data_IF_145928415406
#
_entry.id   IF_145928415406
#
_cell.length_a   1.000
_cell.length_b   1.000
_cell.length_c   1.000
_cell.angle_alpha   90.00
_cell.angle_beta   90.00
_cell.angle_gamma   90.00
#
_symmetry.space_group_name_H-M   'P 1'
#
loop_
_entity.id
_entity.type
_entity.pdbx_description
1 polymer ?
#
# COMPACT_ATOMS: atom_id res chain seq x y z
N UNK A 1 -9.79 -77.97 -14.13
CA UNK A 1 -10.70 -77.55 -13.39
C UNK A 1 -10.51 -75.78 -13.52
N UNK A 2 -11.80 -75.16 -14.29
CA UNK A 2 -12.24 -74.34 -14.42
C UNK A 2 -11.23 -72.90 -13.84
N UNK A 3 -10.64 -71.82 -14.87
CA UNK A 3 -11.40 -70.67 -15.14
C UNK A 3 -11.31 -69.40 -14.00
N UNK A 4 -10.75 -68.19 -14.74
CA UNK A 4 -10.38 -67.29 -15.28
C UNK A 4 -8.97 -66.12 -14.37
N UNK A 5 -8.49 -65.65 -15.16
CA UNK A 5 -8.74 -64.65 -15.91
C UNK A 5 -8.91 -63.07 -15.39
N UNK A 6 -8.19 -62.16 -15.48
CA UNK A 6 -8.13 -61.11 -16.09
C UNK A 6 -7.64 -60.07 -15.64
N UNK A 7 -6.58 -58.78 -16.71
CA UNK A 7 -6.01 -58.32 -16.93
C UNK A 7 -6.70 -56.23 -17.01
N UNK A 8 -5.72 -55.58 -16.51
CA UNK A 8 -5.67 -54.25 -17.14
C UNK A 8 -6.91 -53.27 -17.13
N UNK A 9 -6.45 -52.06 -16.87
CA UNK A 9 -7.09 -51.04 -17.05
C UNK A 9 -7.14 -49.87 -16.19
N UNK A 10 -6.67 -48.80 -16.14
CA UNK A 10 -6.58 -47.54 -16.82
C UNK A 10 -7.44 -46.08 -16.22
N UNK A 11 -6.76 -44.75 -15.61
CA UNK A 11 -7.22 -44.21 -16.23
C UNK A 11 -7.78 -43.49 -15.41
N UNK A 12 -7.32 -42.25 -14.78
CA UNK A 12 -7.55 -40.67 -14.85
C UNK A 12 -9.00 -39.94 -14.30
N UNK A 13 -8.32 -38.66 -13.65
CA UNK A 13 -9.40 -37.67 -13.09
C UNK A 13 -10.30 -37.80 -12.19
N UNK A 14 -10.52 -37.70 -10.94
CA UNK A 14 -11.42 -36.78 -10.13
C UNK A 14 -10.96 -35.61 -10.19
N UNK A 15 -11.00 -34.83 -11.25
CA UNK A 15 -10.98 -32.90 -11.36
C UNK A 15 -12.64 -33.10 -12.06
N UNK A 16 -13.51 -33.16 -11.19
CA UNK A 16 -14.75 -32.50 -12.05
C UNK A 16 -16.04 -32.76 -10.59
N UNK A 17 -16.06 -32.59 -9.62
CA UNK A 17 -16.36 -33.06 -8.37
C UNK A 17 -17.23 -31.19 -8.07
N UNK A 18 -16.69 -30.17 -8.54
CA UNK A 18 -16.86 -28.89 -7.98
C UNK A 18 -17.79 -28.20 -8.60
N UNK A 19 -17.92 -28.66 -9.98
CA UNK A 19 -19.35 -28.02 -10.88
C UNK A 19 -20.15 -28.41 -10.94
N UNK A 20 -21.00 -30.32 -11.02
CA UNK A 20 -22.29 -30.79 -11.28
C UNK A 20 -23.12 -30.38 -10.02
N UNK A 21 -22.60 -30.10 -8.69
CA UNK A 21 -23.33 -29.96 -7.36
C UNK A 21 -24.49 -28.15 -7.77
N UNK A 22 -24.36 -27.65 -8.67
CA UNK A 22 -24.83 -26.30 -8.69
C UNK A 22 -25.68 -26.51 -9.73
N UNK A 23 -26.21 -27.89 -10.60
CA UNK A 23 -27.12 -27.47 -11.63
C UNK A 23 -28.66 -28.67 -11.54
N UNK A 24 -28.76 -29.09 -9.81
CA UNK A 24 -29.87 -30.02 -9.65
C UNK A 24 -30.91 -29.92 -8.52
N UNK A 25 -30.61 -28.51 -7.99
CA UNK A 25 -31.60 -28.29 -6.58
C UNK A 25 -32.78 -27.25 -7.71
N UNK A 26 -33.39 -27.87 -8.65
CA UNK A 26 -34.47 -26.69 -8.64
C UNK A 26 -35.76 -27.35 -7.97
N UNK A 27 -36.44 -26.55 -7.47
CA UNK A 27 -38.00 -27.17 -7.15
C UNK A 27 -38.17 -28.58 -6.24
N UNK A 28 -37.64 -28.22 -4.84
CA UNK A 28 -39.15 -29.19 -4.15
C UNK A 28 -38.59 -28.47 -2.71
N UNK A 29 -39.46 -27.34 -2.07
CA UNK A 29 -39.09 -27.00 -0.60
C UNK A 29 -40.67 -27.79 0.06
N UNK A 30 -40.21 -28.58 1.15
CA UNK A 30 -41.57 -29.24 1.95
C UNK A 30 -41.55 -28.09 3.40
N UNK A 31 -42.07 -27.12 2.84
CA UNK A 31 -42.55 -26.12 3.82
C UNK A 31 -43.85 -25.13 4.03
N UNK A 32 -44.44 -25.95 2.94
CA UNK A 32 -46.40 -25.63 2.80
C UNK A 32 -46.69 -26.72 3.95
N UNK A 33 -47.13 -25.98 4.91
CA UNK A 33 -48.81 -25.52 6.25
C UNK A 33 -47.76 -25.69 7.95
N UNK A 34 -47.80 -24.18 7.35
CA UNK A 34 -47.66 -23.44 8.76
C UNK A 34 -48.93 -22.71 8.85
N UNK A 35 -49.93 -22.97 9.57
CA UNK A 35 -51.02 -21.75 9.67
C UNK A 35 -50.41 -20.67 10.36
N UNK A 36 -50.56 -19.34 9.54
CA UNK A 36 -50.16 -18.19 10.32
C UNK A 36 -50.92 -17.74 10.91
N UNK A 37 -50.85 -17.64 12.17
CA UNK A 37 -51.60 -16.73 13.17
C UNK A 37 -51.15 -14.96 13.33
N UNK A 38 -52.44 -14.40 12.54
CA UNK A 38 -52.48 -13.05 12.29
C UNK A 38 -52.67 -12.57 13.63
N UNK A 39 -51.90 -12.25 14.40
CA UNK A 39 -51.57 -10.97 15.44
C UNK A 39 -51.40 -9.95 15.23
N UNK A 40 -52.62 -9.19 14.23
CA UNK A 40 -51.96 -7.70 14.16
C UNK A 40 -52.16 -6.77 15.49
N UNK A 41 -50.65 -6.51 15.38
CA UNK A 41 -49.99 -5.39 16.69
C UNK A 41 -50.53 -4.29 15.63
N UNK A 42 -51.00 -3.25 16.54
CA UNK A 42 -51.20 -1.96 16.20
C UNK A 42 -50.10 -1.34 15.76
N UNK A 43 -49.42 -0.77 14.82
CA UNK A 43 -47.80 -0.10 14.74
C UNK A 43 -48.52 1.18 15.31
N UNK A 44 -48.11 1.79 16.24
CA UNK A 44 -47.85 3.15 16.48
C UNK A 44 -47.75 4.34 15.15
N UNK A 45 -48.08 5.14 15.17
CA UNK A 45 -48.69 6.02 13.87
C UNK A 45 -48.03 7.05 14.35
N UNK A 46 -46.68 7.15 14.01
CA UNK A 46 -45.78 8.71 14.22
C UNK A 46 -46.05 9.95 13.47
N UNK A 47 -46.50 10.67 13.63
CA UNK A 47 -46.93 12.02 13.13
C UNK A 47 -45.80 11.78 11.85
N UNK A 48 -46.36 13.15 11.14
CA UNK A 48 -45.23 13.06 10.02
C UNK A 48 -44.70 14.19 10.28
N UNK A 49 -43.14 13.70 10.39
CA UNK A 49 -42.34 14.68 10.49
C UNK A 49 -42.27 15.70 9.60
N UNK A 50 -42.88 16.98 9.98
CA UNK A 50 -43.06 18.33 9.03
C UNK A 50 -41.60 18.39 8.20
N UNK A 51 -41.57 18.01 6.93
CA UNK A 51 -40.35 18.64 6.12
C UNK A 51 -40.05 20.07 5.70
N UNK A 52 -39.70 20.60 7.30
CA UNK A 52 -39.68 22.22 6.56
C UNK A 52 -38.52 22.43 5.40
N UNK A 53 -39.26 23.18 4.30
CA UNK A 53 -38.46 23.07 3.22
C UNK A 53 -36.90 23.25 3.37
N UNK A 54 -36.21 21.87 2.97
CA UNK A 54 -34.52 22.05 2.85
C UNK A 54 -33.97 23.79 2.54
N UNK A 55 -33.66 24.49 3.36
CA UNK A 55 -32.91 25.51 3.08
C UNK A 55 -32.08 25.47 2.54
N UNK A 56 -31.77 25.50 0.85
CA UNK A 56 -30.73 25.01 0.10
C UNK A 56 -29.16 25.86 0.98
N UNK A 57 -28.52 24.66 1.59
CA UNK A 57 -27.81 25.15 2.10
C UNK A 57 -26.63 25.49 1.03
N UNK A 58 -26.13 26.80 0.84
CA UNK A 58 -25.51 27.55 0.13
C UNK A 58 -24.04 27.03 0.58
N UNK A 59 -23.59 26.29 -0.98
CA UNK A 59 -21.81 25.91 0.04
C UNK A 59 -20.86 27.38 0.40
N UNK A 60 -21.28 27.38 1.73
CA UNK A 60 -19.94 29.02 2.05
C UNK A 60 -19.23 29.09 2.12
N UNK A 61 -18.24 27.57 1.56
CA UNK A 61 -16.55 27.59 1.66
C UNK A 61 -16.34 27.16 0.14
N UNK A 62 -15.65 27.66 -0.68
CA UNK A 62 -14.55 27.03 -1.72
C UNK A 62 -13.94 25.79 -1.15
N UNK A 63 -14.48 24.75 -0.62
CA UNK A 63 -13.27 23.51 0.03
C UNK A 63 -12.43 23.56 -0.65
N UNK A 64 -11.06 24.08 -0.78
CA UNK A 64 -9.89 23.49 -1.31
C UNK A 64 -9.63 22.27 -1.16
N UNK A 65 -9.08 21.98 -1.82
CA UNK A 65 -8.23 20.16 -2.27
C UNK A 65 -8.05 19.72 -0.87
N UNK A 66 -8.56 18.66 -0.39
CA UNK A 66 -8.03 18.34 0.19
C UNK A 66 -6.25 18.36 1.10
N UNK A 67 -6.14 18.01 2.02
CA UNK A 67 -4.70 17.79 1.92
C UNK A 67 -4.23 16.42 1.52
N UNK A 68 -5.18 15.37 1.87
CA UNK A 68 -4.57 14.09 1.30
C UNK A 68 -4.52 14.27 -0.43
N UNK A 69 -5.42 14.78 -1.26
CA UNK A 69 -5.35 15.38 -2.44
C UNK A 69 -4.35 15.57 -3.24
N UNK A 70 -4.19 16.87 -1.84
CA UNK A 70 -2.47 17.48 -2.45
C UNK A 70 -1.15 16.46 -2.14
N UNK A 71 -1.50 15.87 -1.53
CA UNK A 71 -0.35 14.87 -0.90
C UNK A 71 -0.21 13.79 -2.59
N UNK A 72 -1.59 13.15 -2.70
CA UNK A 72 -1.70 12.29 -3.43
C UNK A 72 -2.21 12.69 -5.19
N UNK A 73 -1.42 14.27 -5.49
CA UNK A 73 -1.85 14.92 -6.51
C UNK A 73 -1.54 13.88 -8.04
N UNK A 74 -0.20 13.32 -7.73
CA UNK A 74 0.04 12.28 -8.79
C UNK A 74 0.22 11.12 -8.71
N UNK A 75 -1.35 10.42 -8.21
CA UNK A 75 -1.81 9.07 -7.95
C UNK A 75 -1.61 8.39 -7.09
N UNK A 76 -2.20 7.17 -6.71
CA UNK A 76 -1.60 6.50 -5.36
C UNK A 76 -1.03 5.25 -6.20
N UNK A 77 -0.10 4.44 -5.25
CA UNK A 77 0.64 3.66 -6.15
C UNK A 77 -0.21 2.53 -5.83
N UNK A 78 -0.88 2.94 -5.19
CA UNK A 78 -1.91 1.12 -4.55
C UNK A 78 -2.99 1.84 -3.57
N UNK A 79 -3.93 0.92 -3.36
CA UNK A 79 -4.72 1.12 -2.46
C UNK A 79 -5.50 0.08 -1.03
N UNK A 80 -4.61 -0.51 -0.75
CA UNK A 80 -4.43 -1.86 0.08
C UNK A 80 -3.73 -1.03 1.79
N UNK A 81 -4.66 -1.00 2.14
CA UNK A 81 -5.25 -0.43 3.94
C UNK A 81 -4.65 0.91 3.89
N UNK A 82 -4.91 1.82 3.02
CA UNK A 82 -4.57 3.21 2.66
C UNK A 82 -5.56 4.02 4.52
N UNK A 83 -4.35 5.14 4.63
CA UNK A 83 -4.50 5.84 5.54
C UNK A 83 -3.95 6.96 5.81
N UNK A 84 -4.68 8.37 5.93
CA UNK A 84 -4.32 9.80 5.68
C UNK A 84 -3.65 10.34 6.93
N UNK A 85 -2.77 10.65 6.68
CA UNK A 85 -2.47 12.13 8.49
C UNK A 85 -2.42 13.38 7.67
N UNK A 86 -2.09 14.15 8.53
CA UNK A 86 -1.73 15.42 8.33
C UNK A 86 -0.89 15.83 7.22
N UNK A 87 0.19 15.28 6.95
CA UNK A 87 1.38 15.63 6.20
C UNK A 87 1.62 14.55 5.52
N UNK A 88 0.96 13.28 5.52
CA UNK A 88 1.31 12.12 4.94
C UNK A 88 0.17 11.10 4.37
N UNK A 89 0.51 10.42 3.38
CA UNK A 89 -0.53 9.20 3.05
C UNK A 89 0.15 7.95 3.42
N UNK A 90 0.02 6.85 3.82
CA UNK A 90 0.18 5.54 3.98
C UNK A 90 -0.64 4.47 3.65
N UNK A 91 0.05 2.95 2.61
CA UNK A 91 -0.45 2.34 2.84
C UNK A 91 0.20 1.07 3.81
N UNK A 92 -0.94 0.26 4.17
CA UNK A 92 0.01 -0.36 5.45
C UNK A 92 -0.30 -2.06 5.02
N UNK A 93 1.42 -2.59 4.78
CA UNK A 93 1.03 -4.07 4.66
C UNK A 93 0.62 -4.65 6.53
N UNK A 94 -0.45 -5.07 6.39
CA UNK A 94 -0.59 -6.21 7.31
C UNK A 94 -0.19 -7.34 7.57
N UNK A 95 0.61 -7.78 6.72
CA UNK A 95 1.14 -8.98 6.50
C UNK A 95 2.97 -8.85 6.80
N UNK A 96 2.93 -7.92 6.10
CA UNK A 96 4.78 -7.77 6.99
C UNK A 96 4.96 -6.76 8.29
N UNK A 97 3.93 -5.74 8.75
CA UNK A 97 3.83 -4.90 9.46
C UNK A 97 4.44 -3.90 9.51
N UNK A 98 4.70 -3.51 8.24
CA UNK A 98 5.38 -2.49 7.75
C UNK A 98 4.48 -1.26 6.62
N UNK A 99 4.73 -0.35 6.47
CA UNK A 99 3.95 0.10 4.94
C UNK A 99 4.33 -0.34 3.90
N UNK A 100 3.78 -0.65 2.84
CA UNK A 100 3.70 -0.93 1.73
C UNK A 100 4.41 0.35 0.80
N UNK A 101 3.90 1.50 1.50
CA UNK A 101 4.62 2.73 0.85
C UNK A 101 4.12 4.02 1.52
N UNK A 102 5.44 4.77 2.00
CA UNK A 102 4.32 6.55 2.31
C UNK A 102 5.02 7.38 1.18
N UNK A 103 3.28 8.49 1.44
CA UNK A 103 3.92 9.66 0.42
C UNK A 103 3.74 10.88 1.32
N UNK A 104 4.61 11.71 0.95
CA UNK A 104 5.07 13.00 1.36
C UNK A 104 4.91 14.29 0.64
N UNK A 105 4.43 15.09 0.69
CA UNK A 105 4.51 16.36 -0.05
C UNK A 105 4.77 17.88 0.57
N UNK A 106 5.78 17.45 0.82
CA UNK A 106 6.91 18.83 1.73
C UNK A 106 7.11 20.41 0.53
N UNK A 107 6.80 21.19 1.09
CA UNK A 107 6.86 22.90 0.90
C UNK A 107 8.22 23.32 1.70
N UNK A 108 8.30 24.52 0.93
CA UNK A 108 9.50 25.06 2.12
C UNK A 108 9.13 25.94 3.04
N UNK A 109 7.59 25.93 2.72
CA UNK A 109 7.23 27.15 4.19
C UNK A 109 6.77 25.79 4.87
N UNK A 110 6.17 24.39 5.01
CA UNK A 110 6.41 23.42 5.76
C UNK A 110 7.69 22.95 6.50
N UNK A 111 8.90 23.20 5.70
CA UNK A 111 10.35 22.87 5.89
C UNK A 111 10.71 23.84 6.95
N UNK A 112 10.35 24.96 7.37
CA UNK A 112 10.78 25.91 8.19
C UNK A 112 10.87 25.25 9.56
N UNK A 113 12.02 25.51 10.34
CA UNK A 113 12.07 25.09 11.67
C UNK A 113 11.07 25.93 12.24
N UNK A 114 10.68 25.13 13.32
CA UNK A 114 9.42 26.11 13.90
C UNK A 114 9.90 25.44 15.59
N UNK A 115 10.23 26.63 16.54
CA UNK A 115 11.02 26.72 17.36
C UNK A 115 9.49 26.02 18.72
N UNK A 116 8.22 26.10 18.07
CA UNK A 116 7.08 25.48 18.76
C UNK A 116 7.02 23.55 18.24
N UNK A 117 7.81 23.14 17.62
CA UNK A 117 7.90 21.61 17.03
C UNK A 117 8.90 21.09 17.61
N UNK A 118 8.99 20.81 18.67
CA UNK A 118 10.26 19.71 19.38
C UNK A 118 9.95 18.39 19.04
N UNK A 119 10.81 17.72 17.92
CA UNK A 119 11.03 16.43 17.37
C UNK A 119 11.39 15.45 19.17
N UNK A 120 12.15 15.95 20.11
CA UNK A 120 12.59 15.53 21.16
C UNK A 120 11.36 15.02 21.99
N UNK A 121 9.84 15.58 22.00
CA UNK A 121 8.95 15.19 22.76
C UNK A 121 8.13 14.42 21.48
N UNK A 122 8.43 13.57 20.59
CA UNK A 122 7.55 13.09 19.46
C UNK A 122 8.14 11.71 19.98
N UNK A 123 7.18 10.51 20.89
CA UNK A 123 7.32 8.95 20.84
C UNK A 123 7.00 8.57 19.64
N UNK A 124 7.60 7.44 19.42
CA UNK A 124 6.94 6.19 18.69
C UNK A 124 6.49 5.22 19.52
N UNK A 125 5.24 4.68 19.17
CA UNK A 125 3.82 4.46 19.48
C UNK A 125 3.22 3.20 18.49
N UNK A 126 3.08 2.24 18.94
CA UNK A 126 1.97 1.59 17.85
C UNK A 126 0.88 1.84 18.05
N UNK A 127 0.31 2.26 16.17
CA UNK A 127 -1.02 2.74 16.07
C UNK A 127 -2.43 2.00 16.67
N UNK A 128 -3.11 2.61 17.35
CA UNK A 128 -4.29 1.86 17.86
C UNK A 128 -5.17 1.34 17.19
N UNK A 129 -5.41 2.05 15.71
CA UNK A 129 -6.00 1.68 14.92
C UNK A 129 -5.69 0.66 14.03
N UNK A 130 -4.61 0.05 14.36
CA UNK A 130 -4.33 -1.32 13.78
C UNK A 130 -4.90 -2.78 14.28
N UNK A 131 -5.40 -3.16 13.76
CA UNK A 131 -5.59 -4.24 14.67
C UNK A 131 -4.29 -5.15 15.43
N UNK A 132 -4.54 -5.44 16.90
CA UNK A 132 -2.84 -6.12 17.68
C UNK A 132 -2.07 -7.29 16.83
N UNK A 133 -2.81 -7.69 15.91
CA UNK A 133 -1.94 -9.13 15.39
C UNK A 133 -1.29 -8.34 14.42
N UNK A 134 -1.31 -7.23 13.35
CA UNK A 134 -0.84 -6.92 12.27
C UNK A 134 -0.23 -4.99 13.30
N UNK A 135 0.34 -4.85 14.56
CA UNK A 135 0.59 -3.92 14.80
C UNK A 135 2.21 -4.08 14.91
N UNK A 136 3.42 -3.47 14.98
CA UNK A 136 4.60 -3.54 15.06
C UNK A 136 4.75 -2.31 16.33
N UNK A 137 5.60 -3.01 17.42
CA UNK A 137 6.31 -2.44 18.92
C UNK A 137 7.70 -1.74 18.88
N UNK A 138 7.23 -0.74 19.44
CA UNK A 138 8.77 0.04 19.93
C UNK A 138 9.96 -0.88 19.95
N UNK A 139 9.84 -2.17 20.70
CA UNK A 139 10.53 -2.92 20.48
C UNK A 139 11.38 -3.58 19.40
N UNK A 140 10.56 -3.54 18.40
CA UNK A 140 11.35 -3.91 17.20
C UNK A 140 12.32 -2.48 16.46
N UNK A 141 11.97 -1.48 16.61
CA UNK A 141 12.67 -0.46 16.10
C UNK A 141 14.12 0.96 16.41
N UNK A 142 14.99 -0.15 17.09
CA UNK A 142 15.80 0.87 18.26
C UNK A 142 16.70 1.85 17.89
N UNK A 143 16.39 2.42 16.20
CA UNK A 143 17.50 3.52 15.64
C UNK A 143 17.07 3.33 13.96
N UNK A 144 16.95 5.19 14.16
CA UNK A 144 17.42 5.98 12.79
C UNK A 144 17.04 7.52 12.92
N UNK A 145 17.99 8.73 12.43
CA UNK A 145 17.36 9.65 12.38
C UNK A 145 17.75 10.24 10.78
N UNK A 146 17.29 12.02 10.18
CA UNK A 146 17.42 12.49 9.40
C UNK A 146 17.48 12.50 8.22
N UNK A 147 16.32 13.45 7.38
CA UNK A 147 17.27 14.59 6.08
C UNK A 147 15.85 15.32 5.91
N UNK A 148 16.52 16.92 5.18
CA UNK A 148 16.02 17.90 4.55
C UNK A 148 16.68 18.49 3.52
N UNK A 149 15.75 18.87 2.54
CA UNK A 149 16.11 20.28 1.69
C UNK A 149 15.64 19.78 0.23
N UNK A 150 14.61 20.83 -0.12
CA UNK A 150 13.85 21.27 -1.91
C UNK A 150 12.51 21.90 -1.24
N UNK A 151 12.62 22.92 -2.52
CA UNK A 151 11.19 23.54 -3.04
C UNK A 151 10.15 22.63 -2.89
N UNK A 152 9.27 21.66 -3.61
CA UNK A 152 8.29 20.85 -3.14
C UNK A 152 9.05 19.55 -4.11
N UNK A 153 9.39 18.87 -2.63
CA UNK A 153 9.38 17.23 -2.64
C UNK A 153 8.92 15.78 -2.34
N UNK A 154 8.38 15.18 -3.46
CA UNK A 154 7.62 13.83 -2.84
C UNK A 154 8.17 13.08 -2.61
N UNK A 155 9.11 12.36 -1.62
CA UNK A 155 9.76 11.52 -1.47
C UNK A 155 8.77 10.12 -1.34
N UNK A 156 8.89 9.10 -2.00
CA UNK A 156 7.71 7.37 -1.90
C UNK A 156 9.36 6.90 -1.11
N UNK A 157 8.98 6.24 -0.42
CA UNK A 157 9.83 5.00 0.42
C UNK A 157 9.15 4.09 0.71
N UNK A 158 9.83 2.41 0.92
CA UNK A 158 9.17 1.63 1.62
C UNK A 158 10.37 0.08 1.21
N UNK A 159 10.15 -0.85 1.53
CA UNK A 159 10.60 -1.95 1.71
C UNK A 159 10.63 -2.92 0.40
N UNK A 160 11.82 -2.84 -0.01
CA UNK A 160 11.53 -4.42 -0.69
C UNK A 160 12.20 -5.77 -0.65
N UNK A 161 11.38 -7.04 -0.93
CA UNK A 161 11.96 -8.06 -0.66
C UNK A 161 12.59 -9.16 -2.02
N UNK A 162 13.84 -8.28 -2.35
CA UNK A 162 14.07 -8.90 -3.39
C UNK A 162 15.05 -10.32 -3.79
N UNK A 163 14.92 -11.12 -4.19
CA UNK A 163 14.98 -12.53 -4.85
C UNK A 163 16.65 -12.43 -5.03
N UNK A 164 16.94 -13.36 -4.51
CA UNK A 164 18.88 -13.86 -4.52
C UNK A 164 18.91 -15.01 -5.66
N UNK A 165 19.86 -15.09 -6.46
CA UNK A 165 20.01 -16.94 -6.73
C UNK A 165 20.91 -17.76 -6.08
N UNK A 166 20.02 -18.91 -5.50
CA UNK A 166 20.75 -20.09 -4.30
C UNK A 166 21.77 -20.70 -5.62
N UNK A 167 22.42 -21.48 -4.74
CA UNK A 167 23.42 -22.58 -5.42
C UNK A 167 22.85 -23.45 -6.70
N UNK A 168 21.76 -24.26 -5.98
CA UNK A 168 20.94 -24.98 -7.57
C UNK A 168 20.47 -24.44 -8.50
N UNK A 169 20.75 -22.77 -8.82
CA UNK A 169 20.49 -21.89 -9.99
C UNK A 169 19.07 -21.08 -9.65
N UNK A 170 18.14 -21.67 -9.05
CA UNK A 170 16.85 -20.79 -8.70
C UNK A 170 16.99 -19.81 -8.15
N UNK A 171 15.75 -18.80 -8.26
CA UNK A 171 15.82 -17.57 -7.43
C UNK A 171 14.64 -17.63 -5.92
N UNK A 172 15.17 -16.95 -4.79
CA UNK A 172 14.64 -17.42 -3.73
C UNK A 172 14.21 -16.07 -3.78
N UNK A 173 13.00 -15.48 -2.51
CA UNK A 173 13.06 -14.55 -1.77
C UNK A 173 13.06 -14.78 -0.16
N UNK A 174 14.40 -14.54 0.47
CA UNK A 174 14.57 -14.93 1.98
C UNK A 174 14.86 -13.69 2.56
N UNK A 175 14.05 -13.24 3.86
CA UNK A 175 14.43 -12.76 4.85
C UNK A 175 14.08 -13.16 6.28
N UNK A 176 15.12 -12.17 7.35
CA UNK A 176 14.54 -12.51 8.40
C UNK A 176 13.20 -11.94 8.87
N UNK A 177 11.98 -12.89 9.88
CA UNK A 177 11.72 -12.36 10.60
C UNK A 177 12.19 -12.38 12.26
N UNK A 178 11.10 -10.74 12.79
CA UNK A 178 11.94 -10.48 14.75
C UNK A 178 10.67 -10.32 15.05
N UNK A 179 10.75 -10.35 16.44
CA UNK A 179 9.57 -10.28 17.27
C UNK A 179 8.88 -11.33 17.37
N UNK A 180 8.10 -11.84 18.86
CA UNK A 180 6.83 -12.38 18.70
C UNK A 180 5.71 -12.26 17.70
N UNK A 181 5.97 -11.18 17.02
CA UNK A 181 4.86 -10.68 16.03
C UNK A 181 5.40 -10.96 14.61
N UNK A 182 6.82 -11.80 14.45
CA UNK A 182 7.45 -12.50 13.12
C UNK A 182 7.39 -11.21 11.96
N UNK A 183 8.23 -9.93 12.66
CA UNK A 183 8.20 -8.49 11.74
C UNK A 183 8.55 -8.90 10.67
N UNK A 184 8.62 -8.56 9.44
CA UNK A 184 9.46 -8.98 8.19
C UNK A 184 10.84 -8.04 8.39
N UNK A 185 12.23 -8.33 8.04
CA UNK A 185 12.95 -7.36 7.88
C UNK A 185 13.21 -7.67 6.78
N UNK A 186 12.86 -6.16 5.61
CA UNK A 186 13.39 -6.25 4.59
C UNK A 186 14.64 -6.64 4.07
N UNK A 187 14.59 -7.10 2.68
CA UNK A 187 16.29 -7.01 2.16
C UNK A 187 16.97 -5.27 1.95
N UNK A 188 15.99 -4.85 1.32
CA UNK A 188 16.34 -3.68 0.81
C UNK A 188 15.14 -2.75 0.98
N UNK A 189 16.15 -1.40 1.02
CA UNK A 189 14.67 0.02 1.26
C UNK A 189 14.79 0.93 -0.09
N UNK A 190 13.58 1.21 -0.85
CA UNK A 190 13.98 2.13 -1.97
C UNK A 190 13.45 3.11 -1.47
N UNK A 191 14.21 4.44 -2.16
CA UNK A 191 13.43 5.83 -2.19
C UNK A 191 13.50 6.11 -3.26
N UNK A 192 12.54 7.38 -3.94
CA UNK A 192 11.99 7.49 -5.37
C UNK A 192 11.58 9.33 -4.60
N UNK A 193 12.80 9.97 -5.34
CA UNK A 193 12.55 11.25 -5.22
C UNK A 193 12.22 11.69 -6.11
N UNK A 194 11.05 13.01 -6.07
CA UNK A 194 10.52 13.39 -7.04
C UNK A 194 10.62 15.04 -6.50
N UNK A 195 11.88 15.75 -6.85
CA UNK A 195 12.03 17.36 -6.66
C UNK A 195 11.36 18.33 -7.75
N UNK A 196 10.89 19.20 -7.43
CA UNK A 196 10.36 20.13 -8.53
C UNK A 196 11.18 21.20 -8.25
N UNK A 197 12.16 21.30 -9.69
CA UNK A 197 13.34 22.38 -9.41
C UNK A 197 12.81 23.63 -9.64
N UNK A 198 11.86 23.53 -10.56
CA UNK A 198 11.25 25.22 -11.13
C UNK A 198 10.17 24.80 -11.20
N UNK A 199 8.70 25.51 -11.48
CA UNK A 199 7.81 25.79 -11.41
C UNK A 199 7.35 24.10 -12.78
N UNK A 200 6.57 23.46 -13.02
CA UNK A 200 6.26 22.56 -13.83
C UNK A 200 8.18 21.87 -14.18
N UNK A 201 9.22 22.22 -13.78
CA UNK A 201 10.26 21.21 -14.20
C UNK A 201 10.96 20.18 -13.11
N UNK A 202 10.64 18.70 -13.19
CA UNK A 202 10.91 17.70 -11.94
C UNK A 202 12.35 16.99 -12.15
N UNK A 203 12.93 16.80 -11.17
CA UNK A 203 14.13 15.97 -11.24
C UNK A 203 13.79 14.81 -10.24
N UNK A 204 14.04 13.31 -10.43
CA UNK A 204 13.92 12.80 -9.83
C UNK A 204 15.05 11.58 -9.55
N UNK A 205 15.13 10.79 -8.21
CA UNK A 205 16.33 10.22 -8.11
C UNK A 205 15.98 8.83 -7.46
N UNK A 206 16.16 7.77 -8.39
CA UNK A 206 15.81 6.44 -7.27
C UNK A 206 16.86 5.86 -7.11
N UNK A 207 16.56 5.83 -5.62
CA UNK A 207 17.59 4.60 -5.04
C UNK A 207 17.31 3.58 -4.52
N UNK A 208 18.12 2.04 -4.16
CA UNK A 208 17.84 0.92 -4.07
C UNK A 208 18.85 0.90 -2.87
N UNK A 209 18.74 0.67 -1.20
CA UNK A 209 19.56 0.52 -0.30
C UNK A 209 19.66 -0.93 0.50
N UNK A 210 20.59 -1.48 0.24
CA UNK A 210 20.47 -2.87 1.38
C UNK A 210 20.42 -2.90 2.41
N UNK A 211 19.66 -2.96 3.07
CA UNK A 211 19.68 -2.70 4.49
C UNK A 211 20.70 -4.11 5.61
N UNK A 212 21.64 -3.35 5.20
CA UNK A 212 22.70 -3.77 5.92
C UNK A 212 23.83 -2.47 6.04
N UNK A 213 25.02 -3.00 6.98
CA UNK A 213 25.94 -1.64 6.91
C UNK A 213 26.64 -1.51 5.59
N UNK A 214 25.90 0.18 5.34
CA UNK A 214 27.15 0.85 4.53
C UNK A 214 27.83 1.70 4.80
N UNK A 215 29.47 1.55 4.24
CA UNK A 215 30.29 2.36 4.98
C UNK A 215 29.93 3.99 4.24
N UNK A 216 30.40 4.99 5.37
CA UNK A 216 29.95 6.38 4.98
C UNK A 216 30.85 6.45 3.98
N UNK A 217 32.20 6.00 3.53
CA UNK A 217 33.30 6.60 2.15
C UNK A 217 31.91 6.19 1.07
N UNK A 218 30.65 5.47 1.43
CA UNK A 218 29.92 4.96 -0.24
C UNK A 218 29.31 6.20 -0.64
N UNK A 219 29.51 6.77 -1.93
CA UNK A 219 29.04 7.58 -2.69
C UNK A 219 27.66 7.17 -3.10
N UNK A 220 26.16 8.22 -2.74
CA UNK A 220 24.91 7.61 -3.01
C UNK A 220 24.66 7.44 -4.20
N UNK A 221 25.49 7.87 -4.61
CA UNK A 221 25.19 7.65 -6.74
C UNK A 221 25.11 6.35 -6.95
N UNK A 222 25.84 5.65 -5.91
CA UNK A 222 26.11 4.01 -5.99
C UNK A 222 24.92 3.25 -5.86
N UNK A 223 23.81 3.87 -5.30
CA UNK A 223 22.97 3.22 -4.95
C UNK A 223 21.60 3.37 -6.31
N UNK A 224 22.10 4.41 -7.16
CA UNK A 224 21.20 4.79 -8.37
C UNK A 224 20.08 3.29 -9.44
N UNK A 225 19.36 3.50 -9.20
CA UNK A 225 18.49 2.54 -10.07
C UNK A 225 17.64 2.93 -10.59
N UNK A 226 17.21 2.27 -11.96
CA UNK A 226 15.98 2.95 -12.58
C UNK A 226 14.45 2.53 -12.04
N UNK A 227 13.47 3.77 -12.16
CA UNK A 227 12.41 3.46 -10.99
C UNK A 227 11.80 2.34 -11.95
N UNK A 228 12.10 1.66 -12.78
CA UNK A 228 10.93 0.20 -13.62
C UNK A 228 11.92 -0.74 -12.53
N UNK A 229 12.51 -0.61 -12.35
CA UNK A 229 13.50 -1.72 -11.48
C UNK A 229 12.70 -2.16 -9.63
N UNK A 230 12.64 -0.47 -9.51
CA UNK A 230 11.85 -0.28 -8.13
C UNK A 230 9.95 -0.65 -8.27
N UNK A 231 9.56 -0.54 -9.68
CA UNK A 231 8.14 -0.71 -9.84
C UNK A 231 7.87 -2.04 -9.93
N UNK A 232 8.75 -3.02 -10.80
CA UNK A 232 8.56 -4.15 -10.86
C UNK A 232 9.06 -5.23 -9.44
N UNK A 233 9.47 -4.96 -8.59
CA UNK A 233 9.85 -5.50 -7.20
C UNK A 233 8.75 -4.90 -6.76
N UNK A 234 8.18 -4.00 -6.64
CA UNK A 234 7.55 -3.44 -5.79
C UNK A 234 6.04 -3.95 -6.06
N UNK A 235 5.91 -3.92 -6.98
CA UNK A 235 4.53 -4.37 -7.52
C UNK A 235 3.49 -3.17 -7.79
N UNK A 236 4.18 -1.85 -7.84
CA UNK A 236 2.74 -0.38 -7.71
C UNK A 236 3.78 0.29 -8.99
N UNK A 237 3.21 1.12 -9.46
CA UNK A 237 3.17 2.31 -10.18
C UNK A 237 3.73 3.37 -9.28
N UNK A 238 4.78 4.41 -9.64
CA UNK A 238 5.14 5.39 -9.20
C UNK A 238 5.10 6.63 -9.81
N UNK A 239 4.05 7.71 -9.08
CA UNK A 239 3.96 8.99 -9.87
C UNK A 239 3.14 8.81 -11.55
N UNK A 240 2.87 7.58 -11.86
CA UNK A 240 1.99 7.26 -12.71
C UNK A 240 1.46 8.74 -13.51
N UNK A 241 0.16 9.58 -12.93
CA UNK A 241 0.03 10.69 -13.28
C UNK A 241 0.98 11.82 -13.97
N UNK A 242 2.62 11.63 -13.33
CA UNK A 242 3.48 12.59 -13.78
C UNK A 242 3.48 12.67 -15.37
N UNK A 243 3.25 13.41 -15.79
CA UNK A 243 3.04 14.04 -17.27
C UNK A 243 5.14 13.89 -17.73
N UNK A 244 5.21 13.26 -18.84
CA UNK A 244 6.77 12.86 -18.80
C UNK A 244 7.34 14.05 -19.80
N UNK A 245 6.82 14.60 -20.34
CA UNK A 245 7.57 15.96 -20.51
C UNK A 245 7.80 16.80 -19.79
N UNK A 246 7.22 16.87 -18.70
CA UNK A 246 7.95 17.60 -17.20
C UNK A 246 8.91 17.20 -16.73
N UNK A 247 9.31 15.79 -16.37
CA UNK A 247 10.50 15.34 -15.95
C UNK A 247 11.52 15.47 -16.63
N UNK A 248 12.77 16.47 -16.18
CA UNK A 248 13.74 16.44 -17.24
C UNK A 248 15.19 16.14 -16.45
N UNK A 249 14.82 15.64 -15.29
CA UNK A 249 16.39 14.26 -15.37
C UNK A 249 15.83 13.06 -14.54
N UNK A 250 16.26 12.20 -14.36
CA UNK A 250 16.21 10.87 -13.90
C UNK A 250 17.57 10.37 -13.43
N UNK A 251 17.96 10.61 -11.79
CA UNK A 251 19.60 10.13 -11.16
C UNK A 251 20.24 10.85 -11.68
N UNK A 252 20.39 12.04 -11.92
CA UNK A 252 21.09 13.06 -12.49
C UNK A 252 21.21 13.16 -14.36
N UNK A 253 20.65 12.39 -14.61
CA UNK A 253 20.59 12.39 -16.54
C UNK A 253 19.39 13.06 -16.72
N UNK A 254 19.55 13.25 -18.21
CA UNK A 254 19.17 14.36 -18.94
C UNK A 254 17.87 13.14 -19.43
N UNK A 255 16.26 13.19 -19.45
CA UNK A 255 15.67 12.18 -20.04
C UNK A 255 15.40 12.75 -21.33
N UNK A 256 15.71 11.62 -22.38
CA UNK A 256 15.65 12.25 -23.92
C UNK A 256 17.42 12.27 -24.32
N UNK A 257 18.54 11.74 -24.02
CA UNK A 257 19.60 11.53 -24.48
C UNK A 257 19.94 10.17 -24.94
N UNK A 258 19.85 9.92 -26.05
CA UNK A 258 20.60 8.78 -26.59
C UNK A 258 21.78 7.96 -25.55
N UNK A 259 21.43 6.42 -25.61
CA UNK A 259 22.56 5.07 -24.90
C UNK A 259 23.14 5.63 -24.89
#
# INVERSE_FOLDING_TARGET
MLRNAWRAGGIIAVAGGSFLLGARYGNECPLRNAQAATAVSPVPTLPPLQLEPAEEAKPTYEVGPSRASEIMRYGFPGFDNLRTFEDFVLSYDRKTRTAHWVCEHLTPSRLIYDPSVDRSKCEFRSDPSIHKYFQSENTDYRFRKVAKKSLNTYILTGPLYLPYKGEDGNKYVRYKVIGANNVAVPTHFFKVILAETSPGNFEMECFLLPNQVIPDSTELSTFYVPLEMIERSGGFLIFDKLPKDKLKKVNGKKVGGLW
#
